data_IF_042690627516
#
_entry.id   IF_042690627516
#
_cell.length_a   1.000
_cell.length_b   1.000
_cell.length_c   1.000
_cell.angle_alpha   90.00
_cell.angle_beta   90.00
_cell.angle_gamma   90.00
#
_symmetry.space_group_name_H-M   'P 1'
#
loop_
_entity.id
_entity.type
_entity.pdbx_description
1 polymer ?
#
# COMPACT_ATOMS: atom_id res chain seq x y z
N UNK A 1 24.14 -91.62 107.03
CA UNK A 1 24.95 -91.43 105.51
C UNK A 1 23.60 -90.82 104.29
N UNK A 2 22.68 -91.42 104.60
CA UNK A 2 21.05 -90.89 104.03
C UNK A 2 20.82 -89.57 103.73
N UNK A 3 20.43 -88.95 104.79
CA UNK A 3 20.40 -87.49 105.36
C UNK A 3 21.02 -86.25 104.77
N UNK A 4 22.76 -87.06 103.91
CA UNK A 4 23.53 -86.11 103.58
C UNK A 4 23.96 -86.02 102.14
N UNK A 5 22.94 -87.62 101.33
CA UNK A 5 22.79 -87.17 100.19
C UNK A 5 21.61 -86.85 99.73
N UNK A 6 20.50 -86.67 100.42
CA UNK A 6 19.25 -86.01 100.32
C UNK A 6 19.61 -84.79 100.55
N UNK A 7 20.51 -84.32 100.78
CA UNK A 7 20.76 -82.30 100.81
C UNK A 7 21.57 -82.32 99.76
N UNK A 8 22.57 -82.86 99.05
CA UNK A 8 22.94 -82.85 98.15
C UNK A 8 22.56 -83.13 97.05
N UNK A 9 21.32 -84.10 96.61
CA UNK A 9 20.72 -83.54 95.46
C UNK A 9 19.52 -82.75 95.55
N UNK A 10 19.44 -82.57 96.59
CA UNK A 10 18.28 -80.80 96.66
C UNK A 10 18.90 -80.10 96.22
N UNK A 11 20.36 -79.54 96.39
CA UNK A 11 20.94 -78.36 96.16
C UNK A 11 21.10 -78.63 94.25
N UNK A 12 21.93 -79.97 94.16
CA UNK A 12 21.62 -80.34 92.63
C UNK A 12 20.50 -80.23 91.51
N UNK A 13 19.37 -80.38 92.04
CA UNK A 13 18.17 -80.07 91.55
C UNK A 13 17.78 -78.49 91.53
N UNK A 14 18.26 -77.97 92.58
CA UNK A 14 17.93 -75.94 92.94
C UNK A 14 18.65 -75.59 91.95
N UNK A 15 19.61 -75.94 91.55
CA UNK A 15 21.28 -75.27 90.66
C UNK A 15 21.14 -75.45 89.02
N UNK A 16 20.37 -76.74 88.71
CA UNK A 16 19.61 -77.60 87.46
C UNK A 16 18.94 -76.53 87.15
N UNK A 17 17.91 -76.19 87.83
CA UNK A 17 16.70 -74.94 87.84
C UNK A 17 16.72 -73.82 87.44
N UNK A 18 17.61 -73.31 88.52
CA UNK A 18 18.49 -71.83 88.34
C UNK A 18 18.95 -71.94 87.11
N UNK A 19 20.02 -72.81 86.59
CA UNK A 19 20.64 -72.83 85.10
C UNK A 19 19.60 -73.10 84.14
N UNK A 20 18.57 -73.95 84.30
CA UNK A 20 17.38 -74.02 83.27
C UNK A 20 16.39 -72.57 83.03
N UNK A 21 16.36 -71.87 83.81
CA UNK A 21 15.52 -70.52 84.47
C UNK A 21 16.70 -69.48 83.77
N UNK A 22 17.63 -69.28 83.61
CA UNK A 22 18.83 -68.33 82.59
C UNK A 22 18.63 -68.62 81.46
N UNK A 23 18.74 -69.77 80.88
CA UNK A 23 18.64 -70.71 79.71
C UNK A 23 17.90 -70.43 78.94
N UNK A 24 16.46 -70.55 79.68
CA UNK A 24 15.14 -70.28 79.67
C UNK A 24 15.09 -68.16 79.27
N UNK A 25 15.37 -67.81 79.45
CA UNK A 25 15.41 -66.46 79.60
C UNK A 25 16.53 -65.50 78.43
N UNK A 26 17.45 -66.37 78.20
CA UNK A 26 18.43 -66.69 77.01
C UNK A 26 17.94 -66.54 75.66
N UNK A 27 16.58 -67.95 75.81
CA UNK A 27 16.23 -68.07 74.86
C UNK A 27 15.26 -66.65 74.09
N UNK A 28 14.66 -66.65 75.38
CA UNK A 28 13.30 -65.59 75.13
C UNK A 28 13.80 -64.03 74.31
N UNK A 29 14.73 -63.58 74.94
CA UNK A 29 15.93 -62.74 74.78
C UNK A 29 16.31 -62.74 73.26
N UNK A 30 16.83 -63.81 72.80
CA UNK A 30 17.37 -64.23 71.40
C UNK A 30 16.16 -63.90 70.69
N UNK A 31 14.96 -64.55 71.15
CA UNK A 31 13.91 -64.53 69.92
C UNK A 31 13.39 -63.31 69.53
N UNK A 32 13.43 -62.26 71.03
CA UNK A 32 12.77 -60.76 70.98
C UNK A 32 14.24 -60.30 70.15
N UNK A 33 15.63 -60.44 70.09
CA UNK A 33 16.55 -59.99 69.21
C UNK A 33 16.26 -59.82 67.55
N UNK A 34 15.51 -61.52 67.31
CA UNK A 34 15.53 -62.27 65.97
C UNK A 34 14.39 -61.14 65.50
N UNK A 35 13.38 -61.09 66.36
CA UNK A 35 12.01 -60.30 66.04
C UNK A 35 11.99 -59.02 65.42
N UNK A 36 12.99 -58.38 66.70
CA UNK A 36 13.61 -56.74 66.00
C UNK A 36 14.18 -56.72 65.13
N UNK A 37 15.26 -57.77 65.14
CA UNK A 37 16.27 -57.67 63.52
C UNK A 37 15.00 -57.62 62.50
N UNK A 38 14.15 -58.69 62.36
CA UNK A 38 13.50 -59.04 61.33
C UNK A 38 12.35 -58.34 60.90
N UNK A 39 11.88 -57.29 62.20
CA UNK A 39 11.30 -56.57 61.84
C UNK A 39 11.79 -55.08 61.54
N UNK A 40 13.43 -54.65 61.90
CA UNK A 40 14.10 -53.91 61.45
C UNK A 40 14.57 -53.87 60.06
N UNK A 41 14.62 -55.01 59.50
CA UNK A 41 14.65 -55.73 58.42
C UNK A 41 13.82 -55.25 57.62
N UNK A 42 12.89 -55.33 57.30
CA UNK A 42 11.44 -55.26 56.69
C UNK A 42 11.12 -53.83 56.64
N UNK A 43 11.60 -52.78 57.73
CA UNK A 43 11.42 -51.57 57.58
C UNK A 43 12.40 -50.93 56.63
N UNK A 44 13.58 -51.24 57.09
CA UNK A 44 14.93 -50.46 55.93
C UNK A 44 14.52 -51.82 54.12
N UNK A 45 14.55 -52.67 54.27
CA UNK A 45 14.23 -52.58 52.97
C UNK A 45 12.36 -52.27 51.97
N UNK A 46 11.82 -51.96 52.80
CA UNK A 46 10.75 -50.90 52.45
C UNK A 46 10.88 -49.34 52.34
N UNK A 47 12.44 -49.23 53.38
CA UNK A 47 12.26 -47.36 53.21
C UNK A 47 13.32 -47.52 51.63
N UNK A 48 13.79 -48.56 51.65
CA UNK A 48 14.72 -48.52 50.36
C UNK A 48 14.33 -48.62 48.94
N UNK A 49 12.90 -49.51 49.27
CA UNK A 49 12.11 -49.71 48.37
C UNK A 49 11.39 -48.30 47.87
N UNK A 50 11.03 -47.60 48.80
CA UNK A 50 10.24 -46.46 48.80
C UNK A 50 11.30 -45.12 48.54
N UNK A 51 12.74 -45.12 48.73
CA UNK A 51 13.54 -44.35 48.42
C UNK A 51 13.50 -44.35 46.99
N UNK A 52 14.06 -45.82 46.61
CA UNK A 52 14.32 -45.70 44.72
C UNK A 52 13.12 -45.35 44.43
N UNK A 53 11.60 -45.33 44.50
CA UNK A 53 10.39 -45.17 43.88
C UNK A 53 10.64 -43.44 43.94
N UNK A 54 11.38 -43.12 45.02
CA UNK A 54 11.06 -41.41 45.54
C UNK A 54 12.19 -41.24 44.50
N UNK A 55 13.39 -41.75 44.24
CA UNK A 55 14.36 -40.69 42.96
C UNK A 55 13.93 -41.70 41.45
N UNK A 56 13.42 -42.58 41.16
CA UNK A 56 12.25 -42.34 39.66
C UNK A 56 11.46 -41.42 39.28
N UNK A 57 10.55 -41.00 40.76
CA UNK A 57 9.87 -39.85 40.70
C UNK A 57 10.64 -38.94 40.54
N UNK A 58 11.59 -38.60 40.87
CA UNK A 58 12.15 -37.27 41.21
C UNK A 58 12.87 -37.37 39.35
N UNK A 59 13.45 -38.24 39.54
CA UNK A 59 14.28 -37.92 37.96
C UNK A 59 12.76 -37.62 36.70
N UNK A 60 11.82 -38.42 36.74
CA UNK A 60 10.70 -38.29 35.87
C UNK A 60 10.32 -36.98 36.05
N UNK A 61 10.38 -36.24 37.18
CA UNK A 61 9.72 -34.85 37.40
C UNK A 61 10.69 -34.06 36.77
N UNK A 62 12.04 -34.45 36.92
CA UNK A 62 13.14 -33.68 36.34
C UNK A 62 13.17 -33.59 34.79
N UNK A 63 13.11 -34.30 34.04
CA UNK A 63 12.57 -34.67 32.93
C UNK A 63 11.41 -33.59 32.07
N UNK A 64 10.41 -33.96 32.98
CA UNK A 64 9.11 -33.30 32.47
C UNK A 64 9.56 -31.62 32.66
N UNK A 65 10.09 -31.31 33.95
CA UNK A 65 10.27 -29.86 34.11
C UNK A 65 11.37 -29.59 32.80
N UNK A 66 12.47 -30.16 32.58
CA UNK A 66 13.08 -30.07 31.17
C UNK A 66 12.10 -29.79 30.11
N UNK A 67 11.42 -30.47 29.63
CA UNK A 67 11.00 -30.75 28.66
C UNK A 67 9.89 -29.24 28.67
N UNK A 68 9.25 -28.81 29.82
CA UNK A 68 8.24 -28.13 29.73
C UNK A 68 9.14 -26.69 29.61
N UNK A 69 10.37 -26.54 30.21
CA UNK A 69 11.09 -25.28 29.94
C UNK A 69 11.05 -25.10 28.37
N UNK A 70 11.80 -26.22 28.06
CA UNK A 70 12.15 -26.13 26.46
C UNK A 70 11.13 -25.82 25.47
N UNK A 71 10.12 -26.43 25.94
CA UNK A 71 8.62 -26.37 25.26
C UNK A 71 8.02 -24.47 25.70
N UNK A 72 8.65 -24.29 26.66
CA UNK A 72 8.09 -22.78 27.20
C UNK A 72 9.30 -21.39 26.37
N UNK A 73 10.55 -22.04 25.99
CA UNK A 73 11.29 -21.24 24.88
C UNK A 73 11.17 -21.32 23.79
N UNK A 74 10.58 -22.97 23.34
CA UNK A 74 9.81 -22.44 21.80
C UNK A 74 8.96 -21.81 21.65
N UNK A 75 7.82 -21.42 22.70
CA UNK A 75 6.84 -20.76 22.40
C UNK A 75 6.83 -19.17 22.19
N UNK A 76 8.11 -19.19 23.46
CA UNK A 76 8.54 -17.86 23.43
C UNK A 76 9.24 -17.46 21.88
N UNK A 77 10.05 -17.86 21.25
CA UNK A 77 10.33 -17.98 20.35
C UNK A 77 9.74 -17.27 19.11
N UNK A 78 8.54 -18.70 19.17
CA UNK A 78 7.54 -18.36 18.24
C UNK A 78 6.58 -17.14 17.95
N UNK A 79 6.35 -16.61 19.46
CA UNK A 79 5.78 -15.16 19.78
C UNK A 79 6.62 -14.37 19.30
N UNK A 80 8.18 -13.96 19.31
CA UNK A 80 8.67 -13.43 19.21
C UNK A 80 8.77 -13.37 17.59
N UNK A 81 8.79 -13.94 16.88
CA UNK A 81 8.73 -14.53 15.21
C UNK A 81 7.57 -13.66 14.90
N UNK A 82 6.43 -14.33 15.51
CA UNK A 82 5.13 -13.87 15.30
C UNK A 82 4.69 -12.29 15.38
N UNK A 83 4.95 -11.26 16.53
CA UNK A 83 5.69 -10.30 16.53
C UNK A 83 6.11 -9.46 15.73
N UNK A 84 7.26 -10.07 15.44
CA UNK A 84 8.40 -9.09 14.06
C UNK A 84 7.76 -9.17 12.85
N UNK A 85 6.94 -10.60 12.64
CA UNK A 85 6.21 -10.93 11.31
C UNK A 85 4.89 -9.71 11.27
N UNK A 86 4.15 -9.55 12.71
CA UNK A 86 2.99 -9.03 12.25
C UNK A 86 3.14 -7.19 12.25
N UNK A 87 4.47 -6.93 13.25
CA UNK A 87 5.00 -5.58 12.96
C UNK A 87 5.34 -5.39 11.19
N UNK A 88 6.44 -6.16 10.71
CA UNK A 88 6.69 -5.83 9.36
C UNK A 88 5.54 -5.62 8.42
N UNK A 89 3.96 -6.81 8.35
CA UNK A 89 3.08 -6.78 8.00
C UNK A 89 2.51 -5.69 8.20
N UNK A 90 2.43 -4.86 9.36
CA UNK A 90 1.50 -3.77 9.69
C UNK A 90 2.55 -2.79 8.72
N UNK A 91 3.49 -2.41 8.73
CA UNK A 91 4.32 -1.57 8.24
C UNK A 91 4.66 -1.41 6.45
N UNK A 92 4.34 -2.70 6.10
CA UNK A 92 4.29 -2.55 4.66
C UNK A 92 2.61 -2.12 3.93
N UNK A 93 1.61 -2.84 5.18
CA UNK A 93 0.40 -1.98 5.08
C UNK A 93 0.36 -0.88 4.92
N UNK A 94 1.24 0.14 5.69
CA UNK A 94 1.59 1.50 5.76
C UNK A 94 1.65 1.88 4.17
N UNK A 95 2.97 1.71 4.10
CA UNK A 95 3.53 1.53 2.63
C UNK A 95 2.72 1.56 2.04
N UNK A 96 1.77 0.29 1.41
CA UNK A 96 1.02 0.20 0.61
C UNK A 96 -0.07 1.41 0.74
N UNK A 97 -0.63 1.55 2.17
CA UNK A 97 -1.83 2.91 2.59
C UNK A 97 -1.03 4.02 2.12
N UNK A 98 -0.09 4.64 1.98
CA UNK A 98 1.02 5.70 1.75
C UNK A 98 1.49 5.80 0.45
N UNK A 99 0.94 4.71 -0.31
CA UNK A 99 1.27 4.72 -2.00
C UNK A 99 0.19 4.57 -2.26
N UNK A 100 -0.95 4.28 -1.86
CA UNK A 100 -2.40 4.37 -2.74
C UNK A 100 -2.44 6.20 -2.16
N UNK A 101 -2.77 6.49 -0.89
CA UNK A 101 -2.93 7.85 -0.99
C UNK A 101 -2.54 8.77 -1.85
N UNK A 102 -1.25 8.38 -2.25
CA UNK A 102 -0.09 9.58 -3.21
C UNK A 102 -1.33 9.46 -4.82
N UNK A 103 -1.38 7.73 -5.03
CA UNK A 103 -1.75 7.70 -5.99
C UNK A 103 -3.49 8.35 -6.30
N UNK A 104 -4.53 8.18 -5.37
CA UNK A 104 -5.72 8.73 -4.99
C UNK A 104 -5.73 10.51 -5.69
N UNK A 105 -4.03 10.99 -4.89
CA UNK A 105 -3.78 12.27 -4.95
C UNK A 105 -3.94 12.83 -6.47
N UNK A 106 -2.72 11.80 -7.15
CA UNK A 106 -2.16 11.96 -8.48
C UNK A 106 -4.10 11.87 -8.96
N UNK A 107 -4.41 11.13 -8.98
CA UNK A 107 -5.65 10.94 -9.88
C UNK A 107 -6.81 12.16 -9.48
N UNK A 108 -7.20 12.30 -8.59
CA UNK A 108 -7.49 13.81 -8.06
C UNK A 108 -7.28 14.91 -8.93
N UNK A 109 -5.93 14.95 -8.69
CA UNK A 109 -5.74 16.05 -9.96
C UNK A 109 -5.32 16.23 -11.48
N UNK A 110 -5.51 14.95 -11.44
CA UNK A 110 -6.08 14.19 -13.14
C UNK A 110 -7.29 14.47 -13.28
N UNK A 111 -8.19 14.35 -12.22
CA UNK A 111 -9.77 14.47 -12.82
C UNK A 111 -10.19 15.92 -12.43
N UNK A 112 -9.69 16.34 -11.77
CA UNK A 112 -10.02 17.81 -11.27
C UNK A 112 -9.63 18.62 -12.79
N UNK A 113 -8.51 18.66 -13.31
CA UNK A 113 -7.77 19.37 -13.88
C UNK A 113 -8.52 18.68 -15.44
N UNK A 114 -8.93 17.74 -15.60
CA UNK A 114 -9.72 17.00 -16.89
C UNK A 114 -11.31 18.06 -16.98
N UNK A 115 -11.90 18.10 -15.37
CA UNK A 115 -12.96 18.72 -15.64
C UNK A 115 -12.67 20.52 -15.80
N UNK A 116 -12.09 21.21 -15.27
CA UNK A 116 -11.43 22.02 -15.97
C UNK A 116 -11.49 22.29 -17.30
N UNK A 117 -10.23 21.43 -17.80
CA UNK A 117 -10.66 21.86 -19.46
C UNK A 117 -11.90 21.49 -20.05
N UNK A 118 -13.39 20.73 -19.80
CA UNK A 118 -14.14 20.71 -20.40
C UNK A 118 -15.27 22.12 -19.81
N UNK A 119 -14.70 22.30 -18.87
CA UNK A 119 -15.58 23.70 -18.29
C UNK A 119 -14.79 25.04 -18.83
N UNK A 120 -13.89 24.90 -19.49
CA UNK A 120 -13.08 25.73 -20.00
C UNK A 120 -13.28 25.88 -21.53
N UNK A 121 -13.69 24.91 -22.47
CA UNK A 121 -14.25 24.59 -23.37
C UNK A 121 -15.72 24.98 -23.89
N UNK A 122 -16.12 24.84 -22.71
CA UNK A 122 -17.73 25.52 -22.85
C UNK A 122 -17.99 27.07 -22.66
N UNK A 123 -17.28 27.41 -21.65
CA UNK A 123 -16.68 29.05 -21.35
C UNK A 123 -16.22 29.51 -22.90
N UNK A 124 -15.75 29.11 -23.49
CA UNK A 124 -14.98 29.41 -24.64
C UNK A 124 -16.13 29.14 -25.85
N UNK A 125 -16.75 27.98 -26.01
CA UNK A 125 -17.98 27.88 -27.00
C UNK A 125 -19.07 29.07 -26.72
N UNK A 126 -19.28 29.11 -25.25
CA UNK A 126 -20.90 30.14 -25.17
C UNK A 126 -19.68 31.36 -25.33
N UNK A 127 -19.46 31.76 -25.38
CA UNK A 127 -18.18 33.34 -25.84
C UNK A 127 -18.20 33.41 -26.84
N UNK A 128 -17.80 32.46 -27.74
CA UNK A 128 -17.77 32.34 -29.37
C UNK A 128 -19.07 32.54 -30.08
N UNK A 129 -20.01 32.01 -29.46
CA UNK A 129 -21.75 32.02 -29.44
C UNK A 129 -22.08 33.80 -29.30
N UNK A 130 -21.46 34.10 -28.66
CA UNK A 130 -22.38 35.39 -27.73
C UNK A 130 -21.73 36.33 -28.71
N UNK A 131 -20.52 36.36 -29.46
CA UNK A 131 -19.87 37.22 -30.17
C UNK A 131 -19.78 36.97 -31.73
N UNK A 132 -19.75 35.84 -32.07
CA UNK A 132 -20.05 35.55 -33.32
C UNK A 132 -21.36 35.32 -33.85
N UNK A 133 -22.59 35.37 -32.86
CA UNK A 133 -24.09 35.05 -33.43
C UNK A 133 -24.09 33.34 -33.38
N UNK A 134 -25.47 33.08 -33.17
CA UNK A 134 -25.46 31.72 -33.22
C UNK A 134 -25.37 30.66 -34.93
N UNK A 135 -25.44 31.62 -35.58
CA UNK A 135 -25.65 31.30 -37.28
C UNK A 135 -23.79 30.81 -37.38
N UNK A 136 -22.93 31.49 -36.39
CA UNK A 136 -21.57 30.78 -36.68
C UNK A 136 -20.90 29.48 -36.27
N UNK A 137 -20.50 29.20 -37.22
CA UNK A 137 -19.74 27.46 -37.75
C UNK A 137 -18.92 27.60 -36.79
N UNK A 138 -19.43 27.25 -34.93
CA UNK A 138 -18.30 26.84 -34.20
C UNK A 138 -18.69 24.99 -33.57
N UNK A 139 -17.73 24.40 -33.61
CA UNK A 139 -17.56 23.05 -33.23
C UNK A 139 -16.79 22.72 -32.15
N UNK A 140 -17.31 21.48 -31.25
CA UNK A 140 -15.74 21.08 -30.00
C UNK A 140 -15.69 19.99 -30.59
N UNK A 141 -13.97 19.87 -30.35
CA UNK A 141 -13.40 18.54 -30.52
C UNK A 141 -12.35 18.42 -29.99
N UNK A 142 -12.33 17.17 -28.83
CA UNK A 142 -11.49 17.28 -28.06
C UNK A 142 -11.29 18.31 -26.92
N UNK A 143 -12.22 18.73 -26.84
CA UNK A 143 -12.04 20.22 -25.60
C UNK A 143 -11.27 21.53 -26.11
N UNK A 144 -11.28 20.94 -27.12
CA UNK A 144 -10.94 22.30 -28.30
C UNK A 144 -12.41 23.38 -28.41
N UNK A 145 -12.05 24.76 -28.56
CA UNK A 145 -13.39 24.94 -30.21
C UNK A 145 -12.91 25.41 -31.24
N UNK A 146 -13.25 25.05 -32.34
CA UNK A 146 -12.66 25.33 -33.58
C UNK A 146 -13.96 26.03 -34.43
N UNK A 147 -13.76 27.33 -34.39
CA UNK A 147 -14.48 28.04 -35.44
C UNK A 147 -13.86 28.12 -37.23
N UNK A 148 -14.85 27.79 -38.19
CA UNK A 148 -14.24 27.63 -39.39
C UNK A 148 -15.30 28.45 -40.27
N UNK A 149 -14.10 29.36 -41.07
CA UNK A 149 -15.53 29.67 -42.14
C UNK A 149 -14.72 29.41 -43.79
N UNK A 150 -15.29 29.84 -44.69
CA UNK A 150 -14.76 29.46 -45.98
C UNK A 150 -13.58 30.14 -46.32
N UNK A 151 -12.58 29.79 -47.22
CA UNK A 151 -11.51 30.48 -47.53
C UNK A 151 -11.78 31.85 -48.50
N UNK A 152 -12.74 31.85 -49.36
CA UNK A 152 -13.45 32.91 -50.36
C UNK A 152 -14.10 33.89 -49.16
N UNK A 153 -14.29 33.80 -48.24
CA UNK A 153 -14.61 34.67 -47.02
C UNK A 153 -13.84 35.63 -46.57
N UNK A 154 -12.70 35.11 -46.90
CA UNK A 154 -11.41 35.95 -46.05
C UNK A 154 -10.33 36.20 -47.06
N UNK A 155 -10.22 35.78 -48.23
CA UNK A 155 -9.54 36.26 -50.02
C UNK A 155 -10.17 36.11 -50.68
N UNK A 156 -9.93 37.11 -51.30
CA UNK A 156 -10.74 37.43 -52.97
C UNK A 156 -10.87 36.18 -53.43
N UNK A 157 -11.69 35.44 -54.22
CA UNK A 157 -11.86 33.80 -55.22
C UNK A 157 -10.98 32.90 -54.26
N UNK A 158 -10.80 32.75 -53.02
CA UNK A 158 -9.71 31.71 -52.00
C UNK A 158 -8.22 32.44 -52.29
N UNK A 159 -7.78 33.25 -53.18
CA UNK A 159 -6.51 32.73 -53.62
C UNK A 159 -5.88 34.47 -52.71
N UNK A 160 -5.00 34.20 -52.51
CA UNK A 160 -3.75 35.69 -51.73
C UNK A 160 -3.81 35.29 -50.07
N UNK A 161 -3.06 36.54 -49.56
CA UNK A 161 -2.97 37.07 -48.07
C UNK A 161 -3.45 37.86 -47.55
N UNK A 162 -4.09 38.76 -48.35
CA UNK A 162 -4.72 40.15 -47.85
C UNK A 162 -6.19 39.35 -47.60
N UNK A 163 -6.72 39.85 -46.23
CA UNK A 163 -8.34 39.83 -46.12
C UNK A 163 -9.30 40.96 -46.35
N UNK A 164 -9.91 40.47 -47.19
CA UNK A 164 -11.08 41.27 -47.70
C UNK A 164 -11.80 42.16 -45.85
N UNK A 165 -12.47 43.43 -46.81
CA UNK A 165 -13.21 44.08 -45.65
C UNK A 165 -14.15 43.14 -44.76
N UNK A 166 -15.05 42.77 -45.26
CA UNK A 166 -15.80 41.72 -44.29
C UNK A 166 -15.35 40.69 -43.85
N UNK A 167 -14.47 40.32 -43.38
CA UNK A 167 -13.43 39.17 -43.06
C UNK A 167 -12.96 39.94 -41.73
N UNK A 168 -12.88 41.23 -41.84
CA UNK A 168 -11.99 41.79 -40.68
C UNK A 168 -12.68 41.82 -39.47
N UNK A 169 -13.97 42.31 -39.84
CA UNK A 169 -15.24 41.75 -38.85
C UNK A 169 -15.18 40.63 -37.72
N UNK A 170 -15.42 40.04 -38.83
CA UNK A 170 -15.26 38.50 -38.28
C UNK A 170 -13.48 38.21 -37.47
N UNK A 171 -12.08 38.65 -37.78
CA UNK A 171 -11.66 38.65 -37.56
C UNK A 171 -11.35 39.28 -35.99
N UNK A 172 -11.71 40.32 -35.78
CA UNK A 172 -12.14 41.34 -35.20
C UNK A 172 -13.07 41.04 -34.06
N UNK A 173 -14.01 39.92 -34.09
CA UNK A 173 -15.12 38.96 -33.55
C UNK A 173 -14.13 37.59 -32.81
N UNK A 174 -13.45 37.12 -33.12
CA UNK A 174 -12.55 36.33 -33.06
C UNK A 174 -11.69 36.37 -32.02
N UNK A 175 -10.66 37.78 -31.97
CA UNK A 175 -9.60 38.55 -30.96
C UNK A 175 -10.43 39.02 -30.04
N UNK A 176 -11.31 39.48 -30.05
CA UNK A 176 -12.32 39.51 -28.47
C UNK A 176 -12.35 38.40 -27.85
N UNK A 177 -13.00 36.84 -28.33
CA UNK A 177 -13.05 36.15 -27.88
C UNK A 177 -11.74 35.49 -27.33
N UNK A 178 -10.68 35.16 -28.21
CA UNK A 178 -9.12 34.96 -27.58
C UNK A 178 -8.74 36.11 -26.33
N UNK A 179 -9.14 37.33 -26.32
CA UNK A 179 -8.71 38.02 -25.21
C UNK A 179 -9.67 37.98 -24.13
N UNK A 180 -11.08 37.93 -24.44
CA UNK A 180 -11.42 37.06 -23.13
C UNK A 180 -11.24 35.63 -22.63
N UNK A 181 -10.76 35.02 -22.97
CA UNK A 181 -10.33 33.62 -22.69
C UNK A 181 -8.57 33.56 -23.11
N UNK A 182 -7.87 34.31 -21.81
CA UNK A 182 -5.90 34.72 -21.65
C UNK A 182 -5.19 33.54 -21.59
N UNK A 183 -6.21 32.19 -21.40
CA UNK A 183 -5.66 30.67 -20.73
C UNK A 183 -5.79 29.66 -22.01
N UNK A 184 -6.10 30.31 -23.22
CA UNK A 184 -5.91 29.71 -24.69
C UNK A 184 -4.99 29.52 -25.17
N UNK A 185 -4.44 28.45 -26.25
CA UNK A 185 -3.63 28.24 -27.31
C UNK A 185 -4.54 28.73 -28.08
N UNK A 186 -4.15 29.52 -29.66
CA UNK A 186 -5.01 29.82 -30.29
C UNK A 186 -4.40 28.95 -31.58
N UNK A 187 -4.90 28.23 -32.17
CA UNK A 187 -4.24 28.11 -33.67
C UNK A 187 -4.83 28.16 -34.91
N UNK A 188 -4.03 29.01 -35.71
CA UNK A 188 -4.80 29.39 -36.91
C UNK A 188 -4.36 28.80 -38.41
N UNK A 189 -5.25 27.71 -38.45
CA UNK A 189 -5.16 26.50 -39.29
C UNK A 189 -5.55 27.24 -40.99
N UNK A 190 -4.90 27.30 -42.02
CA UNK A 190 -5.46 27.20 -43.04
C UNK A 190 -5.42 25.57 -44.11
N UNK A 191 -7.04 25.16 -44.16
CA UNK A 191 -7.15 24.24 -44.38
C UNK A 191 -7.20 24.31 -46.43
N UNK A 192 -5.87 23.84 -47.29
CA UNK A 192 -5.99 23.94 -48.70
C UNK A 192 -5.97 22.18 -49.28
N UNK A 193 -6.72 22.11 -50.29
CA UNK A 193 -7.27 20.96 -51.04
C UNK A 193 -5.97 20.94 -52.19
N UNK A 194 -5.24 21.85 -52.83
CA UNK A 194 -4.50 21.72 -53.85
C UNK A 194 -3.16 21.31 -53.56
N UNK A 195 -2.99 20.85 -52.45
CA UNK A 195 -1.83 20.61 -51.92
C UNK A 195 -0.43 21.72 -51.43
N UNK A 196 -1.13 23.15 -51.95
CA UNK A 196 -0.23 24.20 -52.04
C UNK A 196 -0.21 24.68 -50.38
N UNK A 197 0.54 24.02 -49.47
CA UNK A 197 1.17 24.30 -48.25
C UNK A 197 1.78 25.39 -48.04
N UNK A 198 2.49 26.14 -48.52
CA UNK A 198 2.92 27.83 -48.42
C UNK A 198 2.12 28.72 -48.96
N UNK A 199 1.38 29.00 -49.55
CA UNK A 199 -0.18 29.40 -49.67
C UNK A 199 -0.71 29.68 -48.36
N UNK A 200 -1.10 28.39 -47.82
CA UNK A 200 -1.75 28.12 -46.87
C UNK A 200 -1.18 28.54 -45.45
N UNK A 201 -0.10 28.20 -45.32
CA UNK A 201 0.97 29.29 -44.11
C UNK A 201 1.16 30.65 -44.58
N UNK A 202 1.22 30.74 -45.33
CA UNK A 202 1.01 32.56 -45.68
C UNK A 202 -0.43 33.47 -45.40
N UNK A 203 -1.13 32.77 -45.86
CA UNK A 203 -2.73 32.78 -45.22
C UNK A 203 -3.33 33.24 -43.78
N UNK A 204 -2.48 31.85 -43.01
CA UNK A 204 -2.42 31.28 -41.95
C UNK A 204 -1.71 32.69 -40.88
N UNK A 205 -0.36 33.03 -41.45
CA UNK A 205 0.48 33.93 -40.79
C UNK A 205 0.22 35.18 -40.95
N UNK A 206 -0.96 35.40 -42.25
CA UNK A 206 -1.33 37.07 -42.35
C UNK A 206 -2.56 37.42 -41.47
N UNK A 207 -3.41 36.21 -40.96
CA UNK A 207 -4.55 36.49 -40.31
C UNK A 207 -3.96 36.65 -38.66
N UNK A 208 -2.94 35.11 -38.18
CA UNK A 208 -2.23 35.34 -36.99
C UNK A 208 -1.50 37.00 -36.84
N UNK A 209 -0.73 37.39 -38.17
CA UNK A 209 -0.30 38.48 -37.96
C UNK A 209 -1.14 40.36 -37.28
N UNK A 210 -2.60 40.18 -38.25
CA UNK A 210 -3.32 40.68 -38.06
C UNK A 210 -3.93 40.98 -36.27
N UNK A 211 -3.99 39.53 -35.84
CA UNK A 211 -4.67 39.37 -34.49
C UNK A 211 -4.00 39.67 -33.36
N UNK A 212 -2.55 39.79 -33.86
CA UNK A 212 -1.33 40.63 -32.99
C UNK A 212 -1.30 41.94 -32.86
N UNK A 213 -0.88 42.41 -34.53
CA UNK A 213 -0.79 43.89 -34.93
C UNK A 213 -1.96 44.56 -34.28
N UNK A 214 -3.23 44.13 -34.89
CA UNK A 214 -4.05 45.26 -34.90
C UNK A 214 -5.24 45.27 -33.63
N UNK A 215 -5.25 43.75 -33.17
CA UNK A 215 -6.44 43.54 -32.32
C UNK A 215 -5.30 42.86 -30.92
N UNK A 216 -4.09 43.37 -30.77
CA UNK A 216 -3.49 42.76 -29.79
C UNK A 216 -3.54 41.44 -28.90
N UNK A 217 -3.79 40.92 -29.76
CA UNK A 217 -3.53 39.07 -29.01
C UNK A 217 -1.90 39.29 -28.53
N UNK A 218 -2.10 38.01 -27.26
CA UNK A 218 -0.70 37.67 -27.29
C UNK A 218 -0.26 36.84 -28.04
N UNK A 219 1.04 37.37 -29.04
CA UNK A 219 1.78 36.25 -29.95
C UNK A 219 2.29 35.14 -29.63
N UNK A 220 2.57 34.66 -28.60
CA UNK A 220 3.22 33.62 -27.87
C UNK A 220 1.95 32.58 -27.72
N UNK A 221 0.77 32.96 -27.54
CA UNK A 221 -0.34 32.04 -27.48
C UNK A 221 -0.94 31.45 -29.10
N UNK A 222 -0.37 32.22 -30.33
CA UNK A 222 -0.38 31.95 -31.35
C UNK A 222 0.36 30.81 -32.05
N UNK A 223 -0.20 30.20 -32.96
CA UNK A 223 0.30 29.24 -33.72
C UNK A 223 -0.16 29.07 -35.39
N UNK A 224 0.43 29.51 -36.10
CA UNK A 224 -0.27 29.43 -37.80
C UNK A 224 0.18 28.10 -37.93
N UNK A 225 -0.54 27.39 -38.83
CA UNK A 225 -0.41 26.10 -39.39
C UNK A 225 -1.09 25.93 -40.85
N UNK A 226 -0.27 25.39 -41.80
CA UNK A 226 -1.24 24.87 -42.74
C UNK A 226 -1.46 23.15 -42.99
N UNK A 227 -2.47 22.95 -43.20
CA UNK A 227 -3.31 21.74 -43.22
C UNK A 227 -3.93 21.02 -44.39
N UNK A 228 -3.92 19.86 -44.50
CA UNK A 228 -4.23 19.64 -45.98
C UNK A 228 -5.95 19.47 -45.85
N UNK A 229 -6.58 20.25 -46.43
CA UNK A 229 -8.05 20.07 -46.52
C UNK A 229 -8.76 19.22 -47.03
N UNK A 230 -8.03 17.98 -47.58
CA UNK A 230 -8.77 16.58 -48.51
C UNK A 230 -9.84 16.75 -49.75
N UNK A 231 -10.81 17.52 -48.92
CA UNK A 231 -12.31 17.90 -49.95
C UNK A 231 -12.66 18.98 -49.19
N UNK A 232 -12.19 20.46 -48.33
CA UNK A 232 -12.55 21.37 -48.13
C UNK A 232 -11.46 22.37 -48.26
N UNK A 233 -11.66 23.54 -48.49
CA UNK A 233 -10.95 25.50 -48.40
C UNK A 233 -11.73 25.33 -47.09
N UNK A 234 -10.85 25.94 -46.14
CA UNK A 234 -11.37 26.49 -45.05
C UNK A 234 -10.35 27.32 -44.15
N UNK A 235 -10.37 28.58 -43.66
CA UNK A 235 -9.48 28.76 -42.30
C UNK A 235 -10.36 28.74 -41.35
N UNK A 236 -9.58 28.23 -40.07
CA UNK A 236 -9.65 27.42 -38.70
C UNK A 236 -9.03 27.87 -37.65
N UNK A 237 -10.10 28.71 -37.03
CA UNK A 237 -9.28 29.27 -35.78
C UNK A 237 -9.72 28.19 -34.69
N UNK A 238 -8.97 27.49 -34.02
CA UNK A 238 -8.70 26.33 -33.00
C UNK A 238 -8.06 27.34 -31.81
N UNK A 239 -9.41 27.55 -30.48
CA UNK A 239 -9.02 27.94 -29.30
C UNK A 239 -9.35 26.75 -28.55
N UNK A 240 -7.61 26.01 -28.05
CA UNK A 240 -7.65 24.81 -27.06
C UNK A 240 -6.98 25.63 -26.17
N UNK A 241 -7.52 24.58 -24.64
CA UNK A 241 -6.85 24.75 -23.82
C UNK A 241 -5.05 24.55 -23.74
N UNK A 242 -4.54 24.68 -22.18
CA UNK A 242 -2.68 24.50 -22.21
C UNK A 242 -2.57 23.35 -22.07
N UNK A 243 -2.50 22.25 -22.75
CA UNK A 243 -2.36 21.23 -22.69
C UNK A 243 -0.67 20.70 -22.32
N UNK A 244 0.42 21.62 -22.55
CA UNK A 244 1.41 21.79 -22.56
C UNK A 244 1.88 21.78 -21.00
N UNK A 245 1.17 22.65 -20.37
CA UNK A 245 1.05 23.55 -18.96
C UNK A 245 0.32 22.21 -18.18
N UNK A 246 -0.90 21.77 -18.65
CA UNK A 246 -1.22 20.58 -18.08
C UNK A 246 -0.87 19.10 -17.93
N UNK A 247 0.14 19.13 -18.96
CA UNK A 247 1.37 18.17 -19.03
C UNK A 247 2.52 18.13 -17.85
N UNK A 248 3.09 19.38 -17.91
CA UNK A 248 3.92 19.81 -17.34
C UNK A 248 3.09 19.99 -15.36
N UNK A 249 2.01 20.09 -15.10
CA UNK A 249 1.74 19.74 -13.92
C UNK A 249 1.41 18.12 -13.42
N UNK A 250 0.95 17.53 -14.47
CA UNK A 250 0.90 15.94 -14.22
C UNK A 250 2.23 15.73 -14.24
N UNK A 251 3.21 16.38 -15.00
CA UNK A 251 4.27 15.18 -14.56
C UNK A 251 5.27 16.37 -13.32
N UNK A 252 4.99 17.22 -12.81
CA UNK A 252 5.33 17.66 -11.49
C UNK A 252 5.10 16.74 -10.20
N UNK A 253 3.53 16.32 -10.25
CA UNK A 253 3.10 15.85 -9.37
C UNK A 253 3.36 13.99 -9.29
N UNK A 254 4.09 13.94 -10.65
CA UNK A 254 4.65 12.57 -10.63
C UNK A 254 6.17 12.48 -9.78
N UNK A 255 6.91 13.98 -9.73
CA UNK A 255 8.21 13.62 -9.07
C UNK A 255 8.48 13.93 -7.94
N UNK A 256 7.09 13.89 -6.89
CA UNK A 256 7.36 14.21 -5.90
C UNK A 256 6.90 13.12 -4.75
#
# INVERSE_FOLDING_TARGET
>A
MIRFFLCSALLFVGLSNVQAQKKSELIDQNQELKYKLDSVSRIVSTAQHNEKLGLQRADELQVQVTELQDANATLMKNLNSFAALSSQDSENINKTLATLERKEKQLKGITDAVASNDSTAVVILTNTKQVLGENAKVGVSDGSVIISEKLDFFFADGVGVNPSSESRGWIENVAKVANANPKSIITVASLNITGEMDIALQQATAIASILIKEFGVNGERIIAVAQDGGLRESLQIKLQPDYKGFYDMAKGDVKN
#
